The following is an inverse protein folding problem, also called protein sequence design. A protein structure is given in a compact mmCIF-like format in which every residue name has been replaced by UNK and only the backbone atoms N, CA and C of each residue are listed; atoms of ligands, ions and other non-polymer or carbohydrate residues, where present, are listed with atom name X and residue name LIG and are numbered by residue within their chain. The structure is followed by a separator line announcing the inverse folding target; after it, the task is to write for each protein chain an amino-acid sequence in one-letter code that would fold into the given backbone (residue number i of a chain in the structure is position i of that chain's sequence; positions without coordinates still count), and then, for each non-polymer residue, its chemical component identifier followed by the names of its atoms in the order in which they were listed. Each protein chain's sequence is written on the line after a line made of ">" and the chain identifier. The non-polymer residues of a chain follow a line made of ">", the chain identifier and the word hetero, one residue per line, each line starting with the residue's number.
data_IF_578026255486
#
_entry.id   IF_578026255486
#
_cell.length_a   1.000
_cell.length_b   1.000
_cell.length_c   1.000
_cell.angle_alpha   90.00
_cell.angle_beta   90.00
_cell.angle_gamma   90.00
#
_symmetry.space_group_name_H-M   'P 1'
#
loop_
_entity.id
_entity.type
_entity.pdbx_description
1 polymer ?
#
# COMPACT_ATOMS: atom_id res chain seq x y z
N UNK A 1 -17.49 -32.24 1.28
CA UNK A 1 -18.31 -31.01 1.64
C UNK A 1 -17.85 -29.83 0.69
N UNK A 2 -18.71 -29.46 -0.41
CA UNK A 2 -18.64 -28.16 -1.31
C UNK A 2 -18.61 -27.51 -0.13
N UNK A 3 -17.59 -26.38 -0.03
CA UNK A 3 -17.61 -25.34 1.12
C UNK A 3 -17.77 -24.31 -0.04
N UNK A 4 -19.33 -24.16 0.29
CA UNK A 4 -20.02 -22.86 -0.23
C UNK A 4 -18.93 -21.32 0.37
N UNK A 5 -18.53 -20.92 -0.62
CA UNK A 5 -17.35 -19.69 -0.28
C UNK A 5 -18.49 -18.72 0.35
N UNK A 6 -18.38 -18.29 1.45
CA UNK A 6 -18.66 -16.70 1.82
C UNK A 6 -18.37 -15.40 1.36
N UNK A 7 -19.50 -14.70 0.83
CA UNK A 7 -19.62 -13.62 0.08
C UNK A 7 -18.07 -12.92 0.17
N UNK A 8 -17.53 -12.71 1.22
CA UNK A 8 -16.39 -11.96 1.55
C UNK A 8 -15.00 -13.05 0.83
N UNK A 9 -15.50 -14.18 0.50
CA UNK A 9 -14.10 -15.01 -0.20
C UNK A 9 -14.45 -14.63 -1.99
N UNK A 10 -15.85 -14.96 -1.90
CA UNK A 10 -16.33 -14.79 -3.59
C UNK A 10 -15.86 -13.58 -4.36
N UNK A 11 -16.06 -12.18 -3.41
CA UNK A 11 -15.55 -10.75 -4.09
C UNK A 11 -14.20 -10.62 -3.74
N UNK A 12 -13.25 -11.32 -2.70
CA UNK A 12 -11.37 -11.60 -3.49
C UNK A 12 -11.56 -12.38 -4.75
N UNK A 13 -11.94 -13.68 -5.14
CA UNK A 13 -11.64 -14.21 -5.80
C UNK A 13 -12.39 -13.55 -7.12
N UNK A 14 -13.23 -12.77 -7.03
CA UNK A 14 -13.19 -11.71 -8.09
C UNK A 14 -12.42 -10.56 -8.60
N UNK A 15 -11.82 -9.75 -7.55
CA UNK A 15 -11.10 -8.73 -7.02
C UNK A 15 -9.56 -9.28 -8.03
N UNK A 16 -9.56 -10.64 -7.75
CA UNK A 16 -8.40 -11.61 -8.23
C UNK A 16 -8.01 -12.19 -9.57
N UNK A 17 -9.34 -12.00 -10.00
CA UNK A 17 -9.52 -12.19 -11.38
C UNK A 17 -9.80 -10.90 -12.07
N UNK A 18 -10.58 -9.61 -11.60
CA UNK A 18 -9.78 -8.23 -12.19
C UNK A 18 -8.20 -7.76 -12.32
N UNK A 19 -7.40 -8.29 -11.34
CA UNK A 19 -6.02 -8.12 -11.26
C UNK A 19 -5.57 -8.57 -12.74
N UNK A 20 -6.06 -9.99 -12.69
CA UNK A 20 -5.19 -10.70 -14.18
C UNK A 20 -5.90 -10.55 -15.54
N UNK A 21 -7.46 -9.72 -15.30
CA UNK A 21 -7.72 -8.96 -16.49
C UNK A 21 -7.21 -8.10 -17.16
N UNK A 22 -6.73 -7.15 -16.38
CA UNK A 22 -5.49 -5.67 -15.86
C UNK A 22 -3.97 -6.32 -16.64
N UNK A 23 -4.04 -7.97 -16.20
CA UNK A 23 -2.63 -8.27 -16.89
C UNK A 23 -1.26 -7.51 -15.74
N UNK A 24 -1.85 -7.85 -14.42
CA UNK A 24 -1.08 -7.88 -13.31
C UNK A 24 -1.37 -9.00 -12.46
N UNK A 25 -0.26 -9.36 -12.05
CA UNK A 25 0.40 -10.68 -11.29
C UNK A 25 0.11 -10.26 -9.50
N UNK A 26 -1.15 -11.28 -9.64
CA UNK A 26 -1.86 -10.54 -7.96
C UNK A 26 -1.03 -11.28 -6.28
N UNK A 27 0.38 -12.01 -7.17
CA UNK A 27 1.01 -12.39 -5.91
C UNK A 27 2.60 -11.98 -6.21
N UNK A 28 2.18 -10.62 -7.08
CA UNK A 28 3.56 -9.63 -7.50
C UNK A 28 4.59 -10.67 -7.73
N UNK A 29 6.76 -9.69 -7.59
CA UNK A 29 7.75 -10.24 -7.65
C UNK A 29 8.46 -9.91 -6.55
N UNK A 30 9.56 -10.27 -7.05
CA UNK A 30 10.68 -9.36 -5.67
C UNK A 30 10.01 -8.15 -5.98
N UNK A 31 10.61 -7.86 -4.46
CA UNK A 31 10.37 -6.40 -3.85
C UNK A 31 11.54 -6.23 -2.98
N UNK A 32 12.47 -5.23 -3.10
CA UNK A 32 13.23 -4.99 -2.40
C UNK A 32 12.96 -3.38 -1.59
N UNK A 33 13.13 -3.59 -0.10
CA UNK A 33 12.67 -2.90 0.51
C UNK A 33 14.10 -1.83 1.24
N UNK A 34 13.85 -0.70 1.41
CA UNK A 34 14.67 0.00 1.91
C UNK A 34 14.99 0.24 3.67
N UNK A 35 13.57 0.48 3.96
CA UNK A 35 13.52 0.57 5.23
C UNK A 35 12.51 -0.40 5.85
N UNK A 36 12.34 -0.17 7.47
CA UNK A 36 11.53 -0.57 8.29
C UNK A 36 10.30 0.15 9.11
N UNK A 37 9.08 0.12 9.44
CA UNK A 37 8.38 1.18 9.43
C UNK A 37 8.67 1.63 11.08
N UNK A 38 9.31 1.12 11.76
CA UNK A 38 10.24 1.26 13.13
C UNK A 38 11.28 2.35 12.87
N UNK A 39 11.92 1.70 12.10
CA UNK A 39 13.09 2.99 11.71
C UNK A 39 12.61 4.00 10.69
N UNK A 40 11.59 4.15 10.12
CA UNK A 40 10.96 5.48 9.82
C UNK A 40 10.00 6.02 10.83
N UNK A 41 9.50 5.53 11.77
CA UNK A 41 9.49 6.33 12.90
C UNK A 41 10.51 7.33 13.94
N UNK A 42 11.56 6.63 14.00
CA UNK A 42 12.89 6.66 14.65
C UNK A 42 13.56 7.91 13.94
N UNK A 43 13.24 7.50 12.66
CA UNK A 43 14.32 8.87 11.60
C UNK A 43 13.27 10.08 11.08
N UNK A 44 12.21 9.95 11.35
CA UNK A 44 11.64 11.06 10.85
C UNK A 44 10.23 11.52 11.72
N UNK A 45 9.65 11.06 12.60
CA UNK A 45 9.06 11.45 13.57
C UNK A 45 9.19 12.95 14.06
N UNK A 46 10.35 13.35 14.26
CA UNK A 46 10.92 14.69 14.70
C UNK A 46 10.56 15.76 13.87
N UNK A 47 10.84 15.41 12.66
CA UNK A 47 10.50 16.86 11.67
C UNK A 47 9.22 16.96 11.72
N UNK A 48 8.97 18.51 11.32
CA UNK A 48 7.56 19.23 10.86
C UNK A 48 7.33 18.58 9.29
N UNK A 49 6.13 18.89 9.34
CA UNK A 49 5.86 18.77 7.73
C UNK A 49 6.18 19.76 6.98
N UNK A 50 6.85 20.87 7.07
CA UNK A 50 7.72 21.97 6.53
C UNK A 50 8.75 21.35 6.36
N UNK A 51 9.67 20.81 7.25
CA UNK A 51 11.06 20.04 7.19
C UNK A 51 11.07 18.94 6.72
N UNK A 52 10.15 18.08 6.42
CA UNK A 52 9.97 17.07 5.96
C UNK A 52 9.85 17.45 4.22
N UNK A 53 9.19 18.64 4.00
CA UNK A 53 9.09 18.69 2.30
C UNK A 53 10.32 19.63 1.77
N UNK A 54 11.31 20.26 2.80
CA UNK A 54 12.32 20.49 2.56
C UNK A 54 13.53 19.36 2.17
N UNK A 55 13.06 17.95 2.24
CA UNK A 55 13.81 16.77 2.51
C UNK A 55 13.18 15.82 1.48
N UNK A 56 12.63 16.41 0.91
CA UNK A 56 11.43 15.51 -0.15
C UNK A 56 12.65 14.46 -0.49
N UNK A 57 13.87 15.11 -0.87
CA UNK A 57 14.28 14.74 -1.74
C UNK A 57 15.66 13.36 -1.55
N UNK A 58 16.07 13.83 -0.30
CA UNK A 58 16.42 12.90 0.45
C UNK A 58 15.59 11.39 1.76
N UNK A 59 14.64 12.05 1.69
CA UNK A 59 13.48 11.38 2.15
C UNK A 59 12.33 9.71 0.79
N UNK A 60 13.07 9.55 0.18
CA UNK A 60 12.95 8.25 -0.71
C UNK A 60 12.72 7.12 -0.53
N UNK A 61 11.59 6.58 0.30
CA UNK A 61 11.96 4.96 0.61
C UNK A 61 10.87 4.19 0.05
N UNK A 62 11.08 2.40 0.13
CA UNK A 62 10.26 1.77 -0.01
C UNK A 62 10.18 0.86 1.02
N UNK A 63 9.15 0.58 0.83
CA UNK A 63 8.08 -0.57 1.82
C UNK A 63 7.63 -1.39 1.40
N UNK A 64 7.28 -2.44 2.63
CA UNK A 64 6.26 -3.21 1.71
C UNK A 64 5.30 -3.74 3.15
N UNK A 65 4.20 -4.07 3.01
CA UNK A 65 3.73 -5.02 4.79
C UNK A 65 2.14 -5.27 4.04
N UNK A 66 1.75 -5.87 5.20
CA UNK A 66 0.36 -6.18 4.95
C UNK A 66 -0.70 -4.97 5.20
N UNK A 67 -1.34 -4.99 4.53
CA UNK A 67 -2.71 -3.73 4.72
C UNK A 67 -3.31 -3.70 6.13
N UNK A 68 -3.32 -3.26 7.14
CA UNK A 68 -4.32 -3.47 8.34
C UNK A 68 -5.42 -2.49 8.18
N UNK A 69 -5.48 -1.14 7.56
CA UNK A 69 -6.33 -0.63 7.41
C UNK A 69 -6.36 0.25 6.36
N UNK A 70 -7.73 0.50 5.73
CA UNK A 70 -7.93 1.32 4.38
C UNK A 70 -8.58 2.69 3.88
N UNK A 71 -8.50 3.62 3.82
CA UNK A 71 -9.85 5.16 4.06
C UNK A 71 -9.25 5.50 2.34
N UNK A 72 -10.36 5.03 1.72
CA UNK A 72 -10.76 6.13 0.53
C UNK A 72 -11.56 6.96 0.17
N UNK A 73 -11.49 8.17 -0.13
CA UNK A 73 -12.71 9.12 -0.55
C UNK A 73 -12.14 9.47 -2.23
N UNK A 74 -12.69 9.63 -2.93
CA UNK A 74 -12.07 9.69 -4.94
C UNK A 74 -11.18 9.59 -4.95
N UNK A 75 -10.24 10.43 -5.67
CA UNK A 75 -8.67 10.48 -6.25
C UNK A 75 -7.74 10.23 -5.20
N UNK A 76 -8.16 9.72 -3.96
CA UNK A 76 -7.26 9.87 -2.87
C UNK A 76 -7.56 9.17 -1.72
N UNK A 77 -6.46 8.22 -1.18
CA UNK A 77 -6.57 7.22 -0.09
C UNK A 77 -5.50 7.62 1.00
N UNK A 78 -6.09 6.87 2.03
CA UNK A 78 -5.06 6.58 3.32
C UNK A 78 -4.90 4.68 3.44
N UNK A 79 -4.38 4.31 3.64
CA UNK A 79 -3.96 3.17 4.72
C UNK A 79 -2.76 3.29 5.12
N UNK A 80 -2.73 1.81 6.55
CA UNK A 80 -1.78 1.80 7.56
C UNK A 80 -1.30 0.38 6.81
N UNK A 81 -0.03 0.18 7.04
CA UNK A 81 0.81 -1.07 6.07
C UNK A 81 1.20 -1.14 7.44
N UNK A 82 1.28 -2.48 7.65
CA UNK A 82 2.02 -3.33 8.36
C UNK A 82 2.92 -4.50 8.14
N UNK A 83 4.43 -3.86 8.30
CA UNK A 83 5.79 -4.99 8.37
C UNK A 83 6.15 -5.44 9.55
N UNK A 84 7.28 -6.45 9.96
CA UNK A 84 7.74 -6.74 11.02
C UNK A 84 8.03 -6.07 12.13
N UNK A 85 7.76 -4.81 12.26
CA UNK A 85 8.68 -4.01 12.82
C UNK A 85 7.56 -2.95 13.65
N UNK A 86 6.07 -2.51 12.38
CA UNK A 86 5.53 -2.07 13.04
C UNK A 86 4.08 -1.14 11.60
N UNK A 87 3.48 -0.39 12.44
CA UNK A 87 2.37 0.40 11.27
C UNK A 87 3.25 1.38 10.75
N UNK A 88 3.30 1.61 9.19
CA UNK A 88 3.36 2.94 8.80
C UNK A 88 2.14 3.32 8.03
N UNK A 89 1.71 4.73 7.86
CA UNK A 89 0.83 5.23 7.52
C UNK A 89 1.41 5.33 5.99
N UNK A 90 0.45 5.37 4.87
CA UNK A 90 0.65 5.60 3.28
C UNK A 90 -0.51 6.49 2.64
N UNK A 91 -0.19 7.52 2.10
CA UNK A 91 -0.72 8.80 1.38
C UNK A 91 -1.03 8.10 -0.08
N UNK A 92 -1.73 7.73 -0.66
CA UNK A 92 -2.06 7.33 -2.34
C UNK A 92 -3.49 8.41 -2.70
N UNK A 93 -2.37 8.71 -3.89
CA UNK A 93 -3.00 9.88 -5.05
C UNK A 93 -3.27 9.67 -6.39
N UNK A 94 -4.40 9.35 -6.47
CA UNK A 94 -4.13 8.72 -8.79
C UNK A 94 -3.48 9.92 -9.20
N UNK A 95 -3.47 11.13 -9.05
CA UNK A 95 -2.30 12.02 -9.44
C UNK A 95 -0.85 11.71 -9.79
N UNK A 96 -0.49 11.10 -8.79
CA UNK A 96 1.18 10.97 -8.42
C UNK A 96 1.13 9.40 -8.66
N UNK A 97 0.24 8.32 -8.69
CA UNK A 97 0.53 6.85 -8.84
C UNK A 97 0.37 6.15 -10.48
N UNK A 98 -0.72 7.29 -10.89
CA UNK A 98 -1.44 7.22 -12.17
C UNK A 98 -2.58 6.58 -12.01
N UNK A 99 -3.40 6.15 -13.27
CA UNK A 99 -4.60 5.08 -13.80
C UNK A 99 -4.57 3.92 -13.04
N UNK A 100 -3.19 3.06 -13.76
CA UNK A 100 -3.28 1.94 -13.45
C UNK A 100 -2.95 1.37 -12.24
N UNK A 101 -1.82 2.18 -11.20
CA UNK A 101 -1.76 1.71 -9.98
C UNK A 101 -3.24 2.11 -8.81
N UNK A 102 -3.69 3.33 -9.12
CA UNK A 102 -4.98 3.72 -8.73
C UNK A 102 -5.73 2.90 -8.77
N UNK A 103 -5.96 2.01 -9.70
CA UNK A 103 -6.59 0.98 -9.56
C UNK A 103 -6.59 -0.14 -8.97
N UNK A 104 -5.42 -0.70 -8.59
CA UNK A 104 -4.77 -1.55 -7.77
C UNK A 104 -4.91 -1.03 -6.86
N UNK A 105 -4.53 -0.19 -6.34
CA UNK A 105 -4.67 0.42 -5.21
C UNK A 105 -6.47 0.15 -4.75
N UNK A 106 -7.49 0.73 -5.78
CA UNK A 106 -8.88 0.17 -5.40
C UNK A 106 -8.97 -1.07 -5.29
N UNK A 107 -8.52 -1.74 -5.79
CA UNK A 107 -9.42 -3.40 -5.69
C UNK A 107 -8.33 -4.07 -4.56
N UNK A 108 -7.26 -3.22 -4.08
CA UNK A 108 -6.43 -3.87 -2.87
C UNK A 108 -7.27 -3.85 -1.24
N UNK A 109 -7.60 -5.25 -0.59
CA UNK A 109 -8.09 -5.53 0.54
C UNK A 109 -7.58 -5.32 1.61
N UNK A 110 -8.14 -5.22 3.07
CA UNK A 110 -7.42 -5.67 4.40
C UNK A 110 -7.05 -7.15 4.32
N UNK A 111 -5.22 -6.98 4.77
CA UNK A 111 -4.59 -8.64 4.44
C UNK A 111 -4.20 -8.57 3.44
N UNK A 112 -4.24 -7.73 2.17
CA UNK A 112 -3.67 -8.14 1.25
C UNK A 112 -1.88 -7.45 1.35
N UNK A 113 -0.90 -8.23 0.93
CA UNK A 113 0.33 -7.16 1.02
C UNK A 113 0.97 -6.57 -0.08
N UNK A 114 1.46 -5.26 0.13
CA UNK A 114 1.60 -4.52 -0.98
C UNK A 114 3.16 -3.70 -0.83
N UNK A 115 3.82 -3.37 -1.92
CA UNK A 115 4.74 -2.30 -1.69
C UNK A 115 4.32 -0.99 -2.09
N UNK A 116 5.26 -0.45 -1.59
CA UNK A 116 5.00 1.44 -1.91
C UNK A 116 6.42 1.73 -2.24
N UNK A 117 6.85 2.90 -2.84
CA UNK A 117 7.77 3.56 -2.96
C UNK A 117 7.04 5.18 -2.79
N UNK A 118 7.50 5.59 -1.83
CA UNK A 118 7.05 7.06 -1.93
C UNK A 118 8.58 7.97 -1.33
N UNK A 119 7.94 9.36 -0.72
CA UNK A 119 8.43 10.29 0.16
C UNK A 119 7.98 10.06 1.49
N UNK A 120 8.75 11.09 2.59
CA UNK A 120 8.40 11.27 4.00
C UNK A 120 7.55 12.62 3.90
#
# INVERSE_FOLDING_TARGET
>A
MSEELNDQMQVRRQKLQELYDLGIDPFGKRFDRTAEADQLHHDWDAFTKDELHDKEEESQVVIAGRIMTKRGKGKAGFAHVQDLSGEIQVYVRKDQVGEDQFAIWNSSDLGDIVGVDGVM
#
